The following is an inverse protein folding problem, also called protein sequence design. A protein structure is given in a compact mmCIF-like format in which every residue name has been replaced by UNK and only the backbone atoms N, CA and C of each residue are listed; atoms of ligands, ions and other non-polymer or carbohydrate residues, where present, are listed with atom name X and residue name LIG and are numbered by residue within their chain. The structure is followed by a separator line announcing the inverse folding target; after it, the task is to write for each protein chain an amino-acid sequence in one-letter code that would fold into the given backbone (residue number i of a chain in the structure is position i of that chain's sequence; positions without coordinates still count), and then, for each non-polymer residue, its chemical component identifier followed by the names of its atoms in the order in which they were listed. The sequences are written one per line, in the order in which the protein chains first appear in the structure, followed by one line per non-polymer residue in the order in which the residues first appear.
data_IF_363930330576
#
_entry.id   IF_363930330576
#
_cell.length_a   1.000
_cell.length_b   1.000
_cell.length_c   1.000
_cell.angle_alpha   90.00
_cell.angle_beta   90.00
_cell.angle_gamma   90.00
#
_symmetry.space_group_name_H-M   'P 1'
#
loop_
_entity.id
_entity.type
_entity.pdbx_description
1 polymer ?
#
# COMPACT_ATOMS: atom_id res chain seq x y z
N UNK A 1 6.68 34.67 -19.12
CA UNK A 1 6.15 33.91 -17.76
C UNK A 1 7.08 32.57 -18.53
N UNK A 2 7.80 32.38 -16.54
CA UNK A 2 8.59 30.90 -16.68
C UNK A 2 7.54 29.84 -16.36
N UNK A 3 7.52 28.56 -17.33
CA UNK A 3 6.77 27.32 -17.12
C UNK A 3 7.28 26.72 -16.07
N UNK A 4 6.90 26.60 -14.57
CA UNK A 4 7.09 25.88 -13.44
C UNK A 4 7.58 24.40 -14.21
N UNK A 5 8.85 23.60 -13.63
CA UNK A 5 8.95 22.47 -14.28
C UNK A 5 7.92 21.58 -13.31
N UNK A 6 6.73 20.02 -13.90
CA UNK A 6 6.65 19.67 -13.17
C UNK A 6 7.40 19.17 -12.16
N UNK A 7 6.37 18.93 -10.96
CA UNK A 7 7.11 17.73 -10.84
C UNK A 7 7.22 16.43 -10.64
N UNK A 8 7.54 15.31 -9.68
CA UNK A 8 7.32 13.91 -9.96
C UNK A 8 6.07 13.45 -9.85
N UNK A 9 5.26 13.78 -9.22
CA UNK A 9 3.71 13.36 -8.59
C UNK A 9 3.02 13.95 -9.95
N UNK A 10 3.12 15.52 -10.46
CA UNK A 10 2.30 15.53 -11.57
C UNK A 10 2.68 14.80 -12.73
N UNK A 11 3.83 14.43 -13.04
CA UNK A 11 4.71 13.45 -13.61
C UNK A 11 3.94 11.96 -14.33
N UNK A 12 3.78 11.66 -13.16
CA UNK A 12 2.92 10.32 -12.73
C UNK A 12 1.60 10.19 -13.15
N UNK A 13 0.58 11.32 -12.60
CA UNK A 13 -0.52 11.53 -12.67
C UNK A 13 -0.99 12.20 -14.14
N UNK A 14 -0.09 12.18 -15.00
CA UNK A 14 -0.27 12.58 -16.26
C UNK A 14 -0.13 10.97 -17.02
N UNK A 15 1.26 10.62 -16.68
CA UNK A 15 1.10 8.93 -16.88
C UNK A 15 -0.22 8.17 -17.09
N UNK A 16 -0.65 8.18 -15.57
CA UNK A 16 -1.96 7.54 -15.67
C UNK A 16 -3.09 8.34 -16.15
N UNK A 17 -3.24 9.33 -16.21
CA UNK A 17 -4.17 9.82 -17.33
C UNK A 17 -4.06 9.71 -18.66
N UNK A 18 -2.94 9.77 -19.24
CA UNK A 18 -2.49 9.49 -20.56
C UNK A 18 -3.24 7.90 -21.22
N UNK A 19 -2.46 6.66 -20.06
CA UNK A 19 -2.49 5.62 -20.03
C UNK A 19 -4.27 5.21 -20.29
N UNK A 20 -4.86 5.58 -19.33
CA UNK A 20 -6.21 5.20 -18.62
C UNK A 20 -7.14 5.59 -19.69
N UNK A 21 -7.14 7.02 -19.64
CA UNK A 21 -7.72 7.94 -20.47
C UNK A 21 -9.37 7.81 -20.46
N UNK A 22 -9.24 7.95 -18.70
CA UNK A 22 -10.55 7.68 -17.83
C UNK A 22 -11.36 9.19 -18.32
N UNK A 23 -12.86 8.92 -18.64
CA UNK A 23 -13.82 9.72 -19.36
C UNK A 23 -15.17 9.87 -17.92
N UNK A 24 -14.95 9.48 -17.03
CA UNK A 24 -16.00 9.44 -15.72
C UNK A 24 -14.57 9.37 -14.37
N UNK A 25 -15.38 9.94 -13.69
CA UNK A 25 -14.76 9.61 -12.55
C UNK A 25 -14.59 8.30 -11.50
N UNK A 26 -15.41 7.18 -12.09
CA UNK A 26 -15.27 6.28 -12.17
C UNK A 26 -14.29 5.12 -13.13
N UNK A 27 -14.06 5.96 -14.21
CA UNK A 27 -13.23 5.38 -14.61
C UNK A 27 -11.62 5.78 -14.05
N UNK A 28 -11.63 7.05 -13.69
CA UNK A 28 -10.55 7.38 -12.86
C UNK A 28 -9.95 6.56 -11.52
N UNK A 29 -11.02 6.21 -10.60
CA UNK A 29 -11.07 5.46 -9.59
C UNK A 29 -10.98 4.28 -9.82
N UNK A 30 -10.85 3.56 -11.02
CA UNK A 30 -10.92 2.19 -11.43
C UNK A 30 -9.11 2.16 -11.84
N UNK A 31 -8.69 3.42 -12.60
CA UNK A 31 -7.35 3.68 -12.83
C UNK A 31 -6.59 3.23 -11.49
N UNK A 32 -6.86 4.27 -10.75
CA UNK A 32 -6.13 4.56 -9.50
C UNK A 32 -6.25 3.22 -8.77
N UNK A 33 -7.44 2.40 -8.59
CA UNK A 33 -7.10 0.92 -7.93
C UNK A 33 -6.36 0.10 -8.43
N UNK A 34 -6.51 -0.10 -9.70
CA UNK A 34 -5.30 -0.94 -10.24
C UNK A 34 -3.80 -0.20 -10.73
N UNK A 35 -3.71 0.94 -10.58
CA UNK A 35 -2.22 1.42 -10.14
C UNK A 35 -2.01 0.84 -8.61
N UNK A 36 -2.70 1.36 -7.75
CA UNK A 36 -2.43 1.04 -5.92
C UNK A 36 -2.73 0.21 -5.60
N UNK A 37 -3.88 -0.62 -6.05
CA UNK A 37 -4.21 -1.58 -5.49
C UNK A 37 -3.07 -2.91 -5.22
N UNK A 38 -2.20 -3.25 -6.18
CA UNK A 38 -1.70 -4.28 -5.90
C UNK A 38 -0.56 -3.81 -4.59
N UNK A 39 -0.18 -2.13 -4.95
CA UNK A 39 1.18 -1.73 -3.58
C UNK A 39 0.86 -2.08 -2.86
N UNK A 40 -1.30 -1.84 -2.23
CA UNK A 40 -1.60 -1.91 -0.99
C UNK A 40 -1.31 -3.11 -0.91
N UNK A 41 -2.28 -3.90 -1.63
CA UNK A 41 -1.65 -5.97 -0.99
C UNK A 41 -0.44 -5.57 -0.74
N UNK A 42 0.72 -5.86 -1.31
CA UNK A 42 1.83 -5.76 -0.91
C UNK A 42 2.39 -5.76 0.20
N UNK A 43 1.81 -4.25 0.45
CA UNK A 43 2.30 -3.41 1.72
C UNK A 43 1.54 -4.39 3.24
N UNK A 44 -0.08 -4.34 2.89
CA UNK A 44 -0.45 -5.82 3.64
C UNK A 44 0.02 -7.11 3.69
N UNK A 45 0.43 -8.02 3.15
CA UNK A 45 0.73 -9.26 2.76
C UNK A 45 2.46 -8.87 3.66
N UNK A 46 3.15 -7.88 3.39
CA UNK A 46 4.74 -7.30 3.65
C UNK A 46 4.55 -7.38 5.60
N UNK A 47 2.83 -6.56 5.93
CA UNK A 47 2.39 -7.00 7.23
C UNK A 47 2.48 -8.63 7.88
N UNK A 48 1.71 -8.95 6.94
CA UNK A 48 1.46 -10.70 7.46
C UNK A 48 2.94 -11.71 7.46
N UNK A 49 4.04 -11.07 5.83
CA UNK A 49 5.47 -11.87 6.03
C UNK A 49 6.17 -11.14 7.19
N UNK A 50 6.32 -9.81 7.34
CA UNK A 50 6.84 -9.59 8.15
C UNK A 50 6.47 -9.11 9.88
N UNK A 51 6.31 -10.36 10.34
CA UNK A 51 5.87 -10.91 11.83
C UNK A 51 4.77 -10.27 12.07
N UNK A 52 3.84 -10.20 12.62
CA UNK A 52 3.19 -9.90 13.77
C UNK A 52 3.75 -9.29 14.84
N UNK A 53 4.98 -9.08 14.79
CA UNK A 53 5.72 -8.91 16.41
C UNK A 53 5.83 -9.29 17.15
N UNK A 54 4.58 -10.42 17.56
CA UNK A 54 4.18 -11.42 18.46
C UNK A 54 5.90 -12.19 18.45
N UNK A 55 6.57 -12.26 19.12
CA UNK A 55 7.01 -13.13 19.62
C UNK A 55 6.09 -14.98 19.48
N UNK A 56 6.31 -15.81 19.03
CA UNK A 56 6.16 -16.93 18.94
C UNK A 56 5.23 -17.39 20.15
N UNK A 57 3.88 -16.98 20.96
CA UNK A 57 3.39 -17.61 22.16
C UNK A 57 4.68 -18.20 22.96
N UNK A 58 5.45 -17.58 23.25
CA UNK A 58 6.42 -17.92 24.59
C UNK A 58 5.45 -18.26 25.89
N UNK A 59 4.29 -19.63 25.70
CA UNK A 59 4.39 -20.09 26.70
C UNK A 59 5.68 -20.63 27.89
N UNK A 60 5.94 -19.52 28.42
CA UNK A 60 6.92 -19.66 29.95
C UNK A 60 5.61 -20.74 30.31
N UNK A 61 6.18 -21.91 30.88
CA UNK A 61 5.97 -22.86 31.54
C UNK A 61 5.34 -21.60 32.47
N UNK A 62 4.02 -21.86 33.37
CA UNK A 62 3.85 -21.22 34.67
C UNK A 62 3.94 -22.53 35.50
N UNK A 63 5.35 -22.14 35.97
CA UNK A 63 5.98 -23.41 37.07
C UNK A 63 4.77 -22.33 38.19
N UNK A 64 3.87 -23.52 38.51
CA UNK A 64 2.83 -23.28 39.18
C UNK A 64 3.52 -23.83 40.80
N UNK A 65 4.28 -23.39 41.41
CA UNK A 65 5.15 -23.84 42.74
C UNK A 65 3.72 -24.24 43.88
N UNK A 66 3.20 -24.89 43.58
CA UNK A 66 2.08 -24.73 44.85
C UNK A 66 2.57 -26.03 45.70
N UNK A 67 3.60 -25.15 47.07
CA UNK A 67 3.51 -25.53 48.42
C UNK A 67 3.00 -24.51 49.26
#
# INVERSE_FOLDING_TARGET
MSKKQPTRGESLAKAIISEYKPKTVEDMQNALKDVFGPMFEAMLNGEMENHLGYDNNERGEKETTGL
#
